data_IF_264081720668
#
_entry.id   IF_264081720668
#
_cell.length_a   1.000
_cell.length_b   1.000
_cell.length_c   1.000
_cell.angle_alpha   90.00
_cell.angle_beta   90.00
_cell.angle_gamma   90.00
#
_symmetry.space_group_name_H-M   'P 1'
#
loop_
_entity.id
_entity.type
_entity.pdbx_description
1 polymer ?
#
# COMPACT_ATOMS: atom_id res chain seq x y z
N UNK A 1 -21.68 32.13 8.83
CA UNK A 1 -20.32 31.64 9.40
C UNK A 1 -20.27 30.06 8.94
N UNK A 2 -19.62 30.03 7.95
CA UNK A 2 -19.53 28.77 7.96
C UNK A 2 -18.39 28.04 8.57
N UNK A 3 -18.45 26.70 9.35
CA UNK A 3 -17.52 26.45 10.00
C UNK A 3 -16.02 25.22 9.41
N UNK A 4 -15.20 25.54 9.32
CA UNK A 4 -14.16 25.28 8.81
C UNK A 4 -14.24 23.98 9.05
N UNK A 5 -14.22 23.49 8.10
CA UNK A 5 -14.10 21.80 7.68
C UNK A 5 -11.90 21.55 8.27
N UNK A 6 -12.83 20.50 9.24
CA UNK A 6 -11.65 20.12 9.80
C UNK A 6 -10.82 19.58 9.32
N UNK A 7 -9.24 19.60 9.19
CA UNK A 7 -7.81 19.86 8.80
C UNK A 7 -7.70 18.24 9.42
N UNK A 8 -7.26 17.49 8.13
CA UNK A 8 -6.20 16.31 8.23
C UNK A 8 -6.20 15.64 9.42
N UNK A 9 -7.20 14.51 9.99
CA UNK A 9 -6.91 13.95 11.15
C UNK A 9 -5.83 12.82 9.86
N UNK A 10 -5.64 12.50 10.23
CA UNK A 10 -4.82 10.62 9.34
C UNK A 10 -5.61 9.90 9.87
N UNK A 11 -6.12 9.00 8.89
CA UNK A 11 -7.05 7.77 9.35
C UNK A 11 -6.06 7.07 10.56
N UNK A 12 -6.22 6.84 12.07
CA UNK A 12 -5.67 5.92 12.81
C UNK A 12 -5.80 4.24 12.32
N UNK A 13 -4.16 4.02 13.03
CA UNK A 13 -3.88 2.50 12.25
C UNK A 13 -4.95 1.64 13.37
N UNK A 14 -5.70 2.26 14.21
CA UNK A 14 -6.92 1.34 14.89
C UNK A 14 -8.03 1.46 14.42
N UNK A 15 -8.25 1.75 12.81
CA UNK A 15 -8.87 2.21 12.17
C UNK A 15 -9.39 1.00 10.80
N UNK A 16 -7.83 0.33 10.79
CA UNK A 16 -8.06 -1.36 9.87
C UNK A 16 -8.12 -2.18 10.38
N UNK A 17 -8.40 -3.19 9.47
CA UNK A 17 -8.60 -4.63 10.08
C UNK A 17 -7.30 -5.17 10.98
N UNK A 18 -6.99 -5.91 12.02
CA UNK A 18 -6.38 -6.07 12.80
C UNK A 18 -5.51 -7.16 11.88
N UNK A 19 -5.96 -7.95 11.45
CA UNK A 19 -5.29 -8.74 10.65
C UNK A 19 -4.68 -8.20 9.27
N UNK A 20 -4.96 -7.56 8.67
CA UNK A 20 -4.43 -6.46 7.83
C UNK A 20 -2.60 -5.78 8.26
N UNK A 21 -3.13 -5.44 9.49
CA UNK A 21 -2.02 -4.29 10.10
C UNK A 21 -1.23 -5.63 10.71
N UNK A 22 -1.43 -6.56 10.83
CA UNK A 22 -0.36 -7.68 11.67
C UNK A 22 0.52 -8.54 10.09
N UNK A 23 -0.33 -9.01 8.80
CA UNK A 23 0.02 -8.95 7.52
C UNK A 23 1.44 -8.29 7.10
N UNK A 24 0.69 -7.02 7.38
CA UNK A 24 1.65 -5.81 7.21
C UNK A 24 3.10 -5.81 7.47
N UNK A 25 2.88 -5.92 9.08
CA UNK A 25 3.94 -5.76 9.70
C UNK A 25 4.92 -6.93 9.13
N UNK A 26 4.52 -8.38 8.80
CA UNK A 26 5.19 -9.32 8.84
C UNK A 26 5.87 -8.97 7.39
N UNK A 27 5.29 -8.12 6.37
CA UNK A 27 5.89 -7.94 5.06
C UNK A 27 7.20 -6.83 5.32
N UNK A 28 6.84 -6.18 6.77
CA UNK A 28 8.11 -5.10 6.47
C UNK A 28 9.37 -6.11 7.22
N UNK A 29 9.12 -7.26 8.24
CA UNK A 29 9.74 -7.84 8.79
C UNK A 29 10.68 -8.13 7.54
N UNK A 30 10.21 -9.13 6.56
CA UNK A 30 10.73 -9.72 5.41
C UNK A 30 11.28 -8.62 4.96
N UNK A 31 11.17 -7.63 4.16
CA UNK A 31 11.96 -6.27 3.58
C UNK A 31 12.68 -5.84 4.56
N UNK A 32 12.96 -6.09 5.95
CA UNK A 32 13.96 -5.37 6.99
C UNK A 32 15.35 -6.42 6.58
N UNK A 33 14.82 -7.97 6.57
CA UNK A 33 15.80 -9.16 6.14
C UNK A 33 16.52 -9.24 5.32
N UNK A 34 15.89 -8.46 3.97
CA UNK A 34 16.49 -8.23 2.46
C UNK A 34 17.55 -7.50 3.03
N UNK A 35 17.12 -5.67 3.12
CA UNK A 35 17.98 -4.71 3.30
C UNK A 35 19.16 -5.59 4.40
N UNK A 36 18.71 -6.09 5.58
CA UNK A 36 20.08 -6.52 6.41
C UNK A 36 21.48 -7.39 5.09
N UNK A 37 20.92 -8.42 4.48
CA UNK A 37 21.30 -9.29 3.70
C UNK A 37 22.18 -8.71 2.58
N UNK A 38 21.25 -7.87 2.36
CA UNK A 38 21.67 -7.23 0.55
C UNK A 38 22.82 -6.04 0.81
N UNK A 39 21.97 -4.77 2.20
CA UNK A 39 22.42 -3.62 2.14
C UNK A 39 21.77 -3.00 0.55
N UNK A 40 22.17 -1.47 0.65
CA UNK A 40 21.70 -0.45 -0.08
C UNK A 40 23.02 -0.53 -1.45
N UNK A 41 22.33 -0.65 -2.37
CA UNK A 41 22.88 -0.90 -4.04
C UNK A 41 22.77 -0.97 -5.06
N UNK A 42 21.73 -2.13 -4.92
CA UNK A 42 20.99 -2.93 -5.87
C UNK A 42 19.84 -2.53 -6.71
N UNK A 43 19.76 -2.38 -7.87
CA UNK A 43 18.49 -2.47 -8.50
C UNK A 43 17.01 -2.71 -8.10
N UNK A 44 16.34 -1.92 -7.82
CA UNK A 44 14.80 -2.84 -7.29
C UNK A 44 14.56 -3.78 -7.77
N UNK A 45 14.78 -4.57 -9.51
CA UNK A 45 14.34 -5.85 -9.64
C UNK A 45 15.11 -6.76 -8.29
N UNK A 46 16.16 -6.17 -8.18
CA UNK A 46 16.75 -7.15 -7.55
C UNK A 46 16.53 -7.53 -5.96
N UNK A 47 15.64 -6.15 -4.94
CA UNK A 47 15.04 -6.04 -3.99
C UNK A 47 13.62 -6.97 -4.09
N UNK A 48 13.18 -6.71 -5.29
CA UNK A 48 11.97 -7.08 -5.38
C UNK A 48 11.77 -9.05 -5.95
N UNK A 49 12.55 -9.48 -6.11
CA UNK A 49 12.98 -10.83 -6.23
C UNK A 49 13.58 -11.51 -4.99
N UNK A 50 14.20 -10.50 -3.91
CA UNK A 50 14.89 -11.11 -2.77
C UNK A 50 13.18 -11.19 -1.94
N UNK A 51 12.78 -9.64 -2.02
CA UNK A 51 11.47 -9.70 -1.01
C UNK A 51 10.47 -10.78 -1.68
N UNK A 52 10.20 -11.38 -2.28
CA UNK A 52 9.29 -12.45 -3.25
C UNK A 52 9.52 -13.69 -2.54
N UNK A 53 11.11 -13.94 -2.27
CA UNK A 53 11.80 -15.17 -1.43
C UNK A 53 11.18 -15.20 -0.34
N UNK A 54 11.57 -14.40 0.58
CA UNK A 54 11.25 -13.95 1.63
C UNK A 54 9.81 -14.36 2.17
N UNK A 55 8.64 -13.60 1.45
CA UNK A 55 7.13 -13.77 1.49
C UNK A 55 7.28 -15.27 1.10
N UNK A 56 7.37 -16.07 0.31
CA UNK A 56 7.32 -17.25 0.17
C UNK A 56 7.79 -18.03 1.07
N UNK A 57 8.84 -17.84 2.01
CA UNK A 57 9.21 -18.63 3.18
C UNK A 57 8.44 -18.55 4.44
N UNK A 58 7.89 -17.24 4.21
CA UNK A 58 6.86 -16.57 5.53
C UNK A 58 5.81 -17.49 5.27
N UNK A 59 5.31 -17.82 4.33
CA UNK A 59 3.89 -18.24 3.88
C UNK A 59 3.00 -17.10 3.44
N UNK A 60 3.60 -15.88 3.16
CA UNK A 60 2.64 -14.76 2.65
C UNK A 60 2.19 -15.22 0.95
N UNK A 61 0.95 -14.75 0.88
CA UNK A 61 0.73 -15.02 -0.70
C UNK A 61 0.87 -13.70 -1.41
N UNK A 62 0.91 -13.41 -2.42
CA UNK A 62 1.10 -12.54 -3.02
C UNK A 62 1.41 -12.52 -4.81
N UNK A 63 1.11 -11.46 -5.48
CA UNK A 63 0.82 -11.21 -6.87
C UNK A 63 1.94 -10.20 -7.22
N UNK A 64 2.48 -10.24 -8.36
CA UNK A 64 3.37 -8.96 -8.82
C UNK A 64 3.03 -9.02 -10.28
N UNK A 65 3.24 -7.18 -10.43
CA UNK A 65 3.41 -6.61 -11.86
C UNK A 65 1.47 -6.52 -12.05
N UNK A 66 0.60 -6.03 -11.17
CA UNK A 66 -0.76 -6.35 -11.51
C UNK A 66 -1.19 -5.12 -12.19
N UNK A 67 -1.47 -5.49 -13.27
CA UNK A 67 -2.20 -4.65 -13.94
C UNK A 67 -3.98 -4.36 -13.53
N UNK A 68 -4.48 -3.02 -13.33
CA UNK A 68 -5.12 -1.84 -12.80
C UNK A 68 -5.89 -1.60 -13.49
N UNK A 69 -7.10 -1.35 -14.16
CA UNK A 69 -7.90 -0.35 -14.70
C UNK A 69 -8.15 1.18 -13.79
N UNK A 70 -7.84 1.93 -14.58
CA UNK A 70 -8.20 3.63 -13.95
C UNK A 70 -8.93 4.18 -14.78
N UNK A 71 -10.26 3.99 -13.86
CA UNK A 71 -11.24 4.98 -14.15
C UNK A 71 -11.81 6.40 -14.26
N UNK A 72 -12.40 7.01 -15.13
CA UNK A 72 -12.57 8.38 -14.73
C UNK A 72 -14.51 8.49 -15.22
N UNK A 73 -15.14 8.23 -13.84
CA UNK A 73 -16.66 7.71 -14.17
C UNK A 73 -16.63 6.40 -14.29
N UNK A 74 -17.42 5.92 -15.23
CA UNK A 74 -17.83 4.71 -15.51
C UNK A 74 -16.84 4.30 -17.06
N UNK A 75 -16.24 5.65 -17.44
CA UNK A 75 -14.93 4.73 -18.51
C UNK A 75 -13.67 4.33 -18.26
N UNK A 76 -13.30 3.59 -18.34
CA UNK A 76 -11.66 2.91 -18.37
C UNK A 76 -10.72 3.78 -19.28
N UNK A 77 -10.11 4.71 -18.72
CA UNK A 77 -8.77 5.68 -19.32
C UNK A 77 -7.87 5.38 -19.47
N UNK A 78 -7.16 4.15 -18.64
CA UNK A 78 -5.91 3.45 -19.23
C UNK A 78 -5.50 2.48 -17.92
N UNK A 79 -5.11 2.11 -17.40
CA UNK A 79 -4.11 1.14 -16.52
C UNK A 79 -3.17 1.84 -15.75
N UNK A 80 -2.51 1.00 -14.65
CA UNK A 80 -1.90 1.24 -13.96
C UNK A 80 -1.28 -0.21 -13.44
N UNK A 81 0.01 -0.27 -13.40
CA UNK A 81 1.22 -1.63 -12.78
C UNK A 81 1.31 -1.44 -11.19
N UNK A 82 0.90 -2.32 -10.91
CA UNK A 82 1.36 -2.04 -9.15
C UNK A 82 2.40 -3.48 -9.15
N UNK A 83 3.47 -3.04 -8.39
CA UNK A 83 4.52 -4.01 -8.32
C UNK A 83 4.17 -5.13 -7.32
N UNK A 84 3.50 -5.10 -6.30
CA UNK A 84 3.22 -6.28 -5.22
C UNK A 84 1.87 -6.01 -4.67
N UNK A 85 1.31 -6.96 -4.92
CA UNK A 85 -0.14 -6.97 -3.93
C UNK A 85 0.35 -8.12 -3.46
N UNK A 86 -0.47 -8.75 -1.87
CA UNK A 86 -0.12 -8.91 -1.03
C UNK A 86 -1.22 -9.48 -0.88
N UNK A 87 -2.00 -10.67 -0.30
CA UNK A 87 -2.61 -11.32 0.00
C UNK A 87 -4.33 -10.95 -0.49
N UNK A 88 -4.10 -10.21 -2.03
CA UNK A 88 -5.30 -9.32 -2.16
C UNK A 88 -5.50 -8.40 -1.34
N UNK A 89 -4.96 -8.08 -0.47
CA UNK A 89 -5.57 -7.02 0.59
C UNK A 89 -5.01 -5.98 0.76
N UNK A 90 -3.60 -5.55 0.22
CA UNK A 90 -2.27 -4.26 0.06
C UNK A 90 -1.92 -4.12 -0.63
N UNK A 91 -0.95 -3.09 -0.95
CA UNK A 91 0.14 -2.82 -2.10
C UNK A 91 1.11 -2.58 -1.26
N UNK A 92 2.14 -2.87 -2.37
CA UNK A 92 3.90 -2.69 -2.01
C UNK A 92 4.27 -2.05 -3.14
N UNK A 93 4.72 -0.99 -2.97
CA UNK A 93 5.99 -0.14 -4.73
C UNK A 93 6.90 -0.07 -3.85
N UNK A 94 7.89 -0.36 -4.17
CA UNK A 94 9.34 -1.14 -4.53
C UNK A 94 10.29 0.50 -5.08
N UNK A 95 10.91 1.16 -4.35
CA UNK A 95 12.05 1.93 -4.76
C UNK A 95 13.37 1.38 -4.38
N UNK A 96 14.46 1.87 -5.19
CA UNK A 96 15.66 1.71 -4.37
C UNK A 96 16.47 3.02 -5.08
N UNK A 97 16.03 4.24 -5.57
CA UNK A 97 16.73 5.84 -5.92
C UNK A 97 17.14 6.09 -4.52
N UNK A 98 18.50 6.35 -4.25
CA UNK A 98 19.08 7.63 -2.94
C UNK A 98 18.40 9.19 -3.13
N UNK A 99 17.03 8.62 -3.50
CA UNK A 99 16.31 10.29 -2.68
C UNK A 99 14.99 9.74 -1.47
N UNK A 100 14.41 10.98 -1.15
CA UNK A 100 13.74 10.98 0.29
C UNK A 100 12.36 10.28 -0.73
N UNK A 101 11.28 9.17 -0.05
CA UNK A 101 9.99 9.61 -0.67
C UNK A 101 9.22 10.89 -0.99
N UNK A 102 8.97 11.15 -1.93
CA UNK A 102 8.17 12.25 -2.04
C UNK A 102 6.77 12.44 -2.28
N UNK A 103 6.74 13.20 -2.31
CA UNK A 103 4.95 13.58 -2.47
C UNK A 103 4.09 12.49 -3.81
N UNK A 104 5.10 12.86 -4.42
CA UNK A 104 4.21 12.13 -5.95
C UNK A 104 4.51 10.53 -5.38
N UNK A 105 5.35 10.07 -4.72
CA UNK A 105 5.16 8.49 -4.96
C UNK A 105 3.96 8.05 -3.67
N UNK A 106 3.38 8.86 -3.35
CA UNK A 106 2.64 8.63 -2.03
C UNK A 106 1.27 9.35 -2.84
N UNK A 107 1.58 10.21 -3.56
CA UNK A 107 0.00 10.57 -4.54
C UNK A 107 -0.39 8.94 -5.40
N UNK A 108 0.89 8.76 -5.75
CA UNK A 108 0.52 7.77 -7.06
C UNK A 108 0.14 6.35 -6.35
N UNK A 109 0.53 5.93 -4.99
CA UNK A 109 0.11 4.93 -4.54
C UNK A 109 -1.43 5.42 -3.82
N UNK A 110 -1.22 6.21 -3.11
CA UNK A 110 -2.82 6.10 -3.09
C UNK A 110 -3.63 6.57 -4.33
N UNK A 111 -3.40 6.96 -5.44
CA UNK A 111 -4.30 6.44 -6.56
C UNK A 111 -4.28 5.04 -7.08
N UNK A 112 -3.58 4.32 -6.96
CA UNK A 112 -3.45 3.02 -7.20
C UNK A 112 -4.69 2.13 -6.25
N UNK A 113 -4.01 2.55 -4.94
CA UNK A 113 -5.39 2.08 -3.56
C UNK A 113 -6.53 2.69 -4.00
N UNK A 114 -7.14 3.69 -4.50
CA UNK A 114 -7.94 3.83 -5.19
C UNK A 114 -8.73 3.05 -6.37
N UNK A 115 -8.05 2.76 -7.12
CA UNK A 115 -8.21 2.00 -8.30
C UNK A 115 -8.64 0.81 -8.24
N UNK A 116 -7.75 0.11 -7.11
CA UNK A 116 -7.55 -1.35 -6.72
C UNK A 116 -8.79 -1.26 -5.58
N UNK A 117 -9.73 -0.56 -4.88
CA UNK A 117 -10.37 -0.31 -3.64
C UNK A 117 -9.88 -1.20 -2.65
N UNK A 118 -8.64 -0.68 -2.56
CA UNK A 118 -7.97 -1.40 -1.63
C UNK A 118 -7.19 -0.36 0.01
N UNK A 119 -7.70 -0.83 0.95
CA UNK A 119 -7.39 0.16 2.39
C UNK A 119 -5.77 0.73 2.22
N UNK A 120 -4.79 -0.21 2.49
CA UNK A 120 -3.49 -0.12 2.68
C UNK A 120 -2.82 -0.20 1.52
N UNK A 121 -1.80 0.62 1.66
CA UNK A 121 -0.12 0.53 0.52
C UNK A 121 1.05 0.96 1.37
N UNK A 122 2.31 0.11 0.67
CA UNK A 122 3.47 0.32 1.40
C UNK A 122 4.40 0.86 0.53
N UNK A 123 5.46 1.84 0.96
CA UNK A 123 6.08 2.10 -0.12
C UNK A 123 7.58 2.03 0.34
N UNK A 124 8.53 1.23 0.09
CA UNK A 124 9.68 0.34 0.78
C UNK A 124 10.77 1.15 0.02
N UNK A 125 11.78 1.98 0.14
CA UNK A 125 13.15 2.51 -0.45
C UNK A 125 14.10 1.70 0.12
N UNK A 126 14.63 0.92 -0.35
CA UNK A 126 16.14 -0.03 -0.42
C UNK A 126 17.04 1.18 -0.25
N UNK A 127 17.22 1.81 -0.66
CA UNK A 127 18.21 2.73 -1.31
C UNK A 127 18.76 3.92 0.23
N UNK A 128 17.58 3.56 1.36
CA UNK A 128 18.17 4.26 2.70
C UNK A 128 19.23 3.03 3.65
N UNK A 129 19.84 4.47 4.03
CA UNK A 129 21.24 3.21 5.08
C UNK A 129 19.92 2.61 6.01
N UNK A 130 19.06 2.75 6.34
CA UNK A 130 18.28 1.89 7.42
C UNK A 130 16.89 1.82 6.61
N UNK A 131 16.37 0.98 6.26
CA UNK A 131 15.19 0.59 5.70
C UNK A 131 13.91 0.93 6.10
N UNK A 132 14.15 1.04 8.01
CA UNK A 132 13.00 1.78 8.23
C UNK A 132 12.61 3.25 8.01
N UNK A 133 13.66 4.36 7.86
CA UNK A 133 14.18 5.31 6.93
C UNK A 133 12.93 5.49 5.43
N UNK A 134 13.31 4.56 5.05
CA UNK A 134 13.14 4.50 3.57
C UNK A 134 11.52 3.69 3.79
N UNK A 135 10.64 3.67 4.65
CA UNK A 135 9.20 2.78 4.72
C UNK A 135 8.37 4.05 5.28
N UNK A 136 6.98 4.27 3.79
CA UNK A 136 5.70 4.96 4.31
C UNK A 136 4.45 3.91 3.79
N UNK A 137 4.09 4.24 4.99
CA UNK A 137 2.69 3.67 4.98
C UNK A 137 2.00 5.07 4.47
N UNK A 138 0.88 4.25 3.54
CA UNK A 138 -0.03 5.17 2.96
C UNK A 138 -1.32 4.43 3.13
N UNK A 139 -2.84 5.41 3.39
CA UNK A 139 -3.80 5.02 3.56
C UNK A 139 -4.69 5.54 2.48
N UNK A 140 -6.19 4.77 1.92
CA UNK A 140 -7.32 5.13 1.33
C UNK A 140 -8.21 5.32 2.29
N UNK A 141 -8.35 6.73 2.25
CA UNK A 141 -9.65 6.80 3.56
C UNK A 141 -10.80 6.62 3.04
N UNK A 142 -10.67 6.62 1.55
CA UNK A 142 -12.89 6.92 1.32
C UNK A 142 -12.90 5.21 0.97
N UNK A 143 -11.73 4.22 1.18
CA UNK A 143 -12.50 2.95 1.59
C UNK A 143 -12.56 2.72 3.22
N UNK A 144 -11.39 2.71 3.44
CA UNK A 144 -11.64 3.00 5.46
C UNK A 144 -13.15 3.35 5.99
N UNK A 145 -13.31 4.54 5.21
CA UNK A 145 -14.83 5.26 5.73
C UNK A 145 -16.10 4.36 5.18
N UNK A 146 -16.14 3.76 3.96
CA UNK A 146 -17.10 2.77 3.37
C UNK A 146 -17.10 1.75 4.39
N UNK A 147 -16.60 1.01 4.37
CA UNK A 147 -15.82 -0.26 5.42
C UNK A 147 -16.56 0.14 7.12
N UNK A 148 -16.68 1.06 7.58
CA UNK A 148 -16.99 1.76 9.00
C UNK A 148 -18.31 1.69 8.98
N UNK A 149 -19.12 2.23 8.16
CA UNK A 149 -20.42 3.24 7.70
C UNK A 149 -21.22 1.49 7.97
N UNK A 150 -20.84 0.40 8.34
CA UNK A 150 -21.55 -0.76 8.12
C UNK A 150 -22.54 -0.91 6.64
N UNK A 151 -23.23 -2.31 6.39
CA UNK A 151 -23.84 -2.26 5.41
C UNK A 151 -25.07 -1.37 5.75
N UNK A 152 -24.94 -0.24 4.70
CA UNK A 152 -26.69 0.36 4.11
C UNK A 152 -27.80 -0.39 4.50
N UNK A 153 -28.58 -0.31 5.82
CA UNK A 153 -29.30 -0.92 5.71
C UNK A 153 -30.48 -0.57 4.90
N UNK A 154 -30.29 -1.11 3.36
CA UNK A 154 -31.50 -1.12 2.59
C UNK A 154 -32.99 -1.64 3.26
N UNK A 155 -33.30 -0.32 4.12
CA UNK A 155 -34.72 -0.83 4.36
C UNK A 155 -35.66 -0.81 2.80
N UNK A 156 -35.83 -2.31 2.97
CA UNK A 156 -37.20 -2.29 1.62
C UNK A 156 -38.57 -2.02 2.39
N UNK A 157 -38.75 -0.88 2.10
CA UNK A 157 -40.16 -0.10 2.63
C UNK A 157 -40.86 -1.25 1.29
N UNK A 158 -41.26 -2.46 2.09
CA UNK A 158 -42.75 -3.15 1.46
C UNK A 158 -44.31 -2.44 1.66
#
# INVERSE_FOLDING_TARGET
MQERRQKGRGVPLSELDPELTETSRRVIGCAIEVHKALGPGYDEPIYAQALQHELKREGIAFDTSRTIDVRYGDAVVGTTTIDMVIDDRFIVDLMAEPVDIGSYARSKLRAQLRASDLELGLIVNFAERRLKDGLVRVLNPDKIARDDDGPDDEHEDE
#
